data_IF_413797131273
#
_entry.id   IF_413797131273
#
_cell.length_a   1.000
_cell.length_b   1.000
_cell.length_c   1.000
_cell.angle_alpha   90.00
_cell.angle_beta   90.00
_cell.angle_gamma   90.00
#
_symmetry.space_group_name_H-M   'P 1'
#
loop_
_entity.id
_entity.type
_entity.pdbx_description
1 polymer ?
#
# COMPACT_ATOMS: atom_id res chain seq x y z
N UNK A 1 -1.22 47.54 4.35
CA UNK A 1 -1.85 46.50 3.90
C UNK A 1 -1.57 46.66 2.35
N UNK A 2 -0.65 45.75 1.96
CA UNK A 2 -0.04 45.93 -0.02
C UNK A 2 -0.84 45.03 -0.51
N UNK A 3 -1.04 45.21 -1.93
CA UNK A 3 -1.61 44.40 -2.74
C UNK A 3 -0.29 44.08 -3.71
N UNK A 4 0.02 43.21 -3.93
CA UNK A 4 1.01 42.93 -5.55
C UNK A 4 0.20 42.03 -6.32
N UNK A 5 0.27 42.20 -7.35
CA UNK A 5 -0.29 41.41 -8.52
C UNK A 5 1.03 40.66 -9.37
N UNK A 6 0.76 39.71 -9.09
CA UNK A 6 2.21 38.47 -9.87
C UNK A 6 1.39 37.56 -10.67
N UNK A 7 2.28 36.79 -11.75
CA UNK A 7 1.73 35.90 -12.41
C UNK A 7 2.19 34.76 -12.04
N UNK A 8 3.08 34.45 -11.18
CA UNK A 8 3.67 32.78 -10.59
C UNK A 8 3.48 33.13 -9.18
N UNK A 9 3.20 32.23 -8.15
CA UNK A 9 3.18 31.96 -6.75
C UNK A 9 5.32 32.73 -5.80
N UNK A 10 4.87 33.96 -5.39
CA UNK A 10 5.78 34.42 -5.21
C UNK A 10 6.99 33.33 -4.07
N UNK A 11 8.21 33.20 -3.95
CA UNK A 11 9.15 32.24 -2.92
C UNK A 11 9.15 33.22 -1.96
N UNK A 12 9.42 32.82 -0.61
CA UNK A 12 10.35 33.39 0.38
C UNK A 12 11.32 33.96 -0.02
N UNK A 13 12.24 34.82 0.99
CA UNK A 13 11.12 35.63 1.67
C UNK A 13 9.98 37.28 1.15
N UNK A 14 8.90 36.49 1.66
CA UNK A 14 7.88 37.64 1.36
C UNK A 14 7.85 39.04 2.03
N UNK A 15 7.05 39.84 1.44
CA UNK A 15 6.91 41.64 1.71
C UNK A 15 6.31 41.56 2.68
N UNK A 16 6.65 42.21 3.69
CA UNK A 16 5.40 42.57 4.96
C UNK A 16 4.51 42.82 4.72
N UNK A 17 3.16 42.44 5.23
CA UNK A 17 1.91 42.94 5.45
C UNK A 17 1.21 42.79 3.73
N UNK A 18 2.26 42.15 2.78
CA UNK A 18 1.57 41.88 1.76
C UNK A 18 0.20 40.80 1.31
N UNK A 19 -0.44 41.20 0.22
CA UNK A 19 -1.08 40.59 -0.08
C UNK A 19 -1.15 39.99 -1.64
N UNK A 20 -0.69 39.00 -1.88
CA UNK A 20 -0.86 38.73 -3.35
C UNK A 20 -1.92 38.32 -4.15
N UNK A 21 -2.01 38.64 -5.33
CA UNK A 21 -2.99 38.26 -6.26
C UNK A 21 -1.85 37.41 -7.20
N UNK A 22 -2.07 36.13 -7.43
CA UNK A 22 -1.19 35.52 -8.09
C UNK A 22 -2.18 35.02 -9.60
N UNK A 23 -2.12 34.99 -10.47
CA UNK A 23 -2.54 34.53 -11.73
C UNK A 23 -2.99 33.42 -11.54
N UNK A 24 -4.48 32.36 -11.88
CA UNK A 24 -4.73 31.77 -12.20
C UNK A 24 -5.35 31.18 -13.39
N UNK A 25 -4.38 30.22 -14.30
CA UNK A 25 -5.27 30.08 -15.47
C UNK A 25 -5.20 31.76 -16.18
N UNK A 26 -6.22 31.82 -17.26
CA UNK A 26 -6.72 32.65 -18.22
C UNK A 26 -7.67 33.93 -17.35
N UNK A 27 -8.49 33.19 -16.21
CA UNK A 27 -9.83 33.98 -15.85
C UNK A 27 -10.00 34.28 -14.49
N UNK A 28 -8.81 34.39 -13.61
CA UNK A 28 -9.25 34.46 -12.16
C UNK A 28 -7.42 34.44 -11.37
N UNK A 29 -7.49 35.07 -9.96
CA UNK A 29 -5.93 35.12 -9.40
C UNK A 29 -6.61 34.55 -8.28
N UNK A 30 -5.86 33.97 -7.16
CA UNK A 30 -6.03 33.62 -6.20
C UNK A 30 -4.79 34.49 -5.46
N UNK A 31 -5.84 34.56 -3.97
CA UNK A 31 -5.35 34.88 -2.82
C UNK A 31 -4.44 34.16 -1.97
N UNK A 32 -2.91 35.09 -1.40
CA UNK A 32 -2.13 34.47 -0.77
C UNK A 32 -1.82 35.99 0.25
N UNK A 33 -2.20 35.62 1.41
CA UNK A 33 -1.95 36.52 2.52
C UNK A 33 -0.50 36.04 3.28
N UNK A 34 0.14 37.28 3.32
CA UNK A 34 1.46 36.82 3.96
C UNK A 34 1.73 36.81 5.42
N UNK A 35 2.23 35.69 6.25
CA UNK A 35 2.03 35.99 7.65
C UNK A 35 2.93 37.09 8.24
N UNK A 36 3.03 37.60 9.54
CA UNK A 36 3.72 38.47 9.87
C UNK A 36 5.44 38.16 10.28
N UNK A 37 5.86 37.07 10.29
CA UNK A 37 7.07 36.62 10.48
C UNK A 37 7.30 37.07 8.71
N UNK A 38 7.14 37.10 7.29
CA UNK A 38 7.35 37.17 6.11
C UNK A 38 7.71 35.52 6.11
N UNK A 39 7.61 34.51 6.42
CA UNK A 39 8.22 33.00 6.14
C UNK A 39 6.89 31.91 5.55
N UNK A 40 5.51 32.96 5.82
CA UNK A 40 4.22 31.82 5.28
C UNK A 40 3.51 32.69 4.51
N UNK A 41 2.72 32.58 3.86
CA UNK A 41 1.58 32.60 3.16
C UNK A 41 0.79 31.54 3.60
N UNK A 42 -0.68 32.34 3.99
CA UNK A 42 -2.05 31.59 3.94
C UNK A 42 -2.69 31.68 2.46
N UNK A 43 -3.20 30.88 1.82
CA UNK A 43 -3.90 30.79 0.65
C UNK A 43 -5.84 29.52 1.10
N UNK A 44 -6.46 30.04 0.20
CA UNK A 44 -7.37 29.10 0.01
C UNK A 44 -7.19 27.68 -0.81
N UNK A 45 -7.25 26.76 -0.33
CA UNK A 45 -6.53 25.06 -0.88
C UNK A 45 -7.16 25.57 -2.20
N UNK A 46 -6.57 24.88 -3.42
CA UNK A 46 -6.59 25.29 -5.12
C UNK A 46 -6.92 23.68 -4.93
N UNK A 47 -7.12 23.33 -6.54
CA UNK A 47 -7.04 21.57 -6.76
C UNK A 47 -6.06 21.27 -6.56
N UNK A 48 -4.45 21.42 -6.85
CA UNK A 48 -3.60 20.87 -6.35
C UNK A 48 -3.05 20.49 -5.11
N UNK A 49 -3.30 21.38 -4.25
CA UNK A 49 -3.64 21.29 -3.17
C UNK A 49 -3.91 20.32 -2.44
N UNK A 50 -5.60 19.85 -2.99
CA UNK A 50 -6.84 18.80 -2.71
C UNK A 50 -6.05 17.84 -3.36
N UNK A 51 -5.01 17.57 -4.81
CA UNK A 51 -4.91 16.37 -5.40
C UNK A 51 -3.22 15.73 -4.87
N UNK A 52 -2.54 16.79 -3.99
CA UNK A 52 -1.62 16.34 -2.89
C UNK A 52 -1.91 15.85 -1.95
N UNK A 53 -3.35 16.18 -1.57
CA UNK A 53 -3.72 15.05 -0.08
C UNK A 53 -4.39 14.26 -0.71
N UNK A 54 -5.18 14.06 -1.18
CA UNK A 54 -5.50 13.21 -2.36
C UNK A 54 -4.62 11.86 -2.14
N UNK A 55 -3.31 12.23 -3.06
CA UNK A 55 -2.74 11.43 -3.90
C UNK A 55 -1.59 11.10 -2.40
N UNK A 56 -1.33 11.67 -1.19
CA UNK A 56 -0.89 10.87 -0.32
C UNK A 56 -1.69 10.25 0.61
N UNK A 57 -2.91 10.62 0.60
CA UNK A 57 -4.26 9.74 1.50
C UNK A 57 -4.33 8.33 0.99
N UNK A 58 -4.47 8.27 -0.49
CA UNK A 58 -3.90 6.74 -1.41
C UNK A 58 -2.43 6.36 -1.27
N UNK A 59 -1.74 7.06 -1.18
CA UNK A 59 -0.56 6.52 -1.04
C UNK A 59 -0.09 5.52 0.37
N UNK A 60 -0.94 5.88 1.58
CA UNK A 60 -1.21 5.60 2.89
C UNK A 60 -2.07 4.33 2.66
N UNK A 61 -2.83 4.39 1.76
CA UNK A 61 -3.86 3.10 1.53
C UNK A 61 -2.76 2.26 0.87
N UNK A 62 -2.12 1.31 2.26
CA UNK A 62 -1.58 0.15 1.74
C UNK A 62 -2.05 -1.05 0.63
N UNK A 63 -1.01 -0.82 -0.87
CA UNK A 63 -1.45 -1.79 -1.61
C UNK A 63 -0.39 -3.03 -1.35
N UNK A 64 -1.33 -4.25 -1.80
CA UNK A 64 -0.59 -5.71 -1.64
C UNK A 64 0.59 -5.66 -2.80
N UNK A 65 1.76 -5.24 -1.80
CA UNK A 65 2.94 -5.38 -2.92
C UNK A 65 3.57 -6.69 -2.77
N UNK A 66 3.94 -7.03 -4.11
CA UNK A 66 4.25 -8.33 -4.89
C UNK A 66 6.02 -8.36 -5.06
N UNK A 67 6.45 -9.42 -4.46
CA UNK A 67 7.85 -9.36 -4.67
C UNK A 67 8.50 -10.90 -5.18
N UNK A 68 9.56 -10.97 -5.60
CA UNK A 68 10.16 -12.14 -5.97
C UNK A 68 10.19 -13.19 -5.13
N UNK A 69 11.28 -12.65 -4.36
CA UNK A 69 11.37 -14.27 -2.82
C UNK A 69 11.60 -13.38 -1.72
N UNK A 70 11.82 -14.10 -0.80
CA UNK A 70 12.41 -13.68 0.66
C UNK A 70 12.92 -12.81 0.78
N UNK A 71 14.30 -12.51 0.26
CA UNK A 71 15.63 -11.38 0.01
C UNK A 71 14.70 -10.39 -0.51
N UNK A 72 14.14 -9.89 -1.52
CA UNK A 72 13.19 -8.76 -1.83
C UNK A 72 12.31 -8.28 -1.09
N UNK A 73 11.73 -9.38 -0.16
CA UNK A 73 10.71 -8.75 0.74
C UNK A 73 11.83 -7.82 2.07
N UNK A 74 12.56 -8.61 2.52
CA UNK A 74 13.59 -8.43 3.80
C UNK A 74 14.26 -7.00 3.48
N UNK A 75 14.26 -6.58 1.62
CA UNK A 75 14.97 -5.37 1.57
C UNK A 75 13.74 -4.05 1.23
N UNK A 76 12.75 -4.40 1.61
CA UNK A 76 11.58 -3.43 1.43
C UNK A 76 11.57 -1.96 2.48
N UNK A 77 11.56 -1.12 2.49
CA UNK A 77 11.65 -0.06 3.61
C UNK A 77 9.73 0.21 3.51
N UNK A 78 9.25 -0.47 4.68
CA UNK A 78 8.07 0.30 4.97
C UNK A 78 7.31 1.16 6.03
N UNK A 79 7.01 2.33 5.94
CA UNK A 79 6.64 3.66 6.62
C UNK A 79 5.38 3.32 7.47
N UNK A 80 4.49 2.30 6.98
CA UNK A 80 3.53 2.12 7.62
C UNK A 80 2.91 0.20 7.40
N UNK A 81 1.96 -0.60 8.40
CA UNK A 81 1.47 -1.60 8.11
C UNK A 81 1.60 -2.36 6.77
N UNK A 82 1.53 -3.24 6.04
CA UNK A 82 1.69 -3.65 4.62
C UNK A 82 1.61 -5.30 4.77
N UNK A 83 0.72 -5.45 3.36
CA UNK A 83 0.63 -6.55 2.86
C UNK A 83 1.87 -7.22 1.88
N UNK A 84 2.45 -7.96 1.83
CA UNK A 84 3.13 -8.43 1.16
C UNK A 84 2.91 -9.82 0.54
N UNK A 85 2.34 -9.85 -1.02
CA UNK A 85 2.65 -11.84 -1.39
C UNK A 85 4.13 -11.47 -1.91
N UNK A 86 4.95 -12.72 -1.23
CA UNK A 86 5.96 -13.59 -2.11
C UNK A 86 6.05 -14.58 -3.13
N UNK A 87 6.26 -14.45 -4.23
CA UNK A 87 6.05 -15.51 -5.40
C UNK A 87 7.18 -16.68 -4.82
N UNK A 88 8.33 -16.39 -4.55
CA UNK A 88 9.29 -17.62 -3.89
C UNK A 88 9.42 -17.56 -2.75
N UNK A 89 8.86 -18.38 -1.56
CA UNK A 89 8.47 -18.21 -0.65
C UNK A 89 9.80 -19.23 0.06
N UNK A 90 10.45 -20.22 -0.85
CA UNK A 90 11.16 -21.52 -0.30
C UNK A 90 11.98 -21.32 1.05
N UNK A 91 12.53 -19.57 1.07
CA UNK A 91 13.79 -19.31 1.95
C UNK A 91 13.15 -19.06 3.59
N UNK A 92 11.86 -19.34 3.62
CA UNK A 92 10.94 -19.50 5.03
C UNK A 92 10.78 -21.21 5.13
N UNK A 93 11.36 -21.64 6.11
CA UNK A 93 11.63 -22.72 6.71
C UNK A 93 10.01 -23.52 6.76
N UNK A 94 9.03 -23.07 7.05
CA UNK A 94 7.31 -23.54 6.85
C UNK A 94 7.18 -23.54 5.46
N UNK A 95 7.67 -22.60 4.45
CA UNK A 95 7.26 -23.21 2.80
C UNK A 95 8.07 -23.87 2.34
N UNK A 96 7.54 -25.16 1.49
CA UNK A 96 8.56 -25.79 1.22
C UNK A 96 8.75 -25.60 -0.36
N UNK A 97 7.94 -24.91 -1.05
CA UNK A 97 7.47 -24.87 -2.33
C UNK A 97 6.73 -23.47 -2.80
N UNK A 98 6.64 -22.71 -3.08
CA UNK A 98 5.74 -21.87 -4.12
C UNK A 98 5.72 -20.49 -3.68
N UNK A 99 4.55 -19.72 -3.31
CA UNK A 99 4.46 -18.10 -2.28
C UNK A 99 3.84 -18.65 -1.28
N UNK A 100 4.32 -16.82 -0.56
CA UNK A 100 3.42 -16.44 0.95
C UNK A 100 3.07 -15.67 1.15
N UNK A 101 1.80 -15.11 1.66
CA UNK A 101 1.50 -13.91 1.85
C UNK A 101 1.76 -13.43 3.47
N UNK A 102 2.56 -12.26 3.67
CA UNK A 102 2.89 -12.05 4.96
C UNK A 102 2.26 -10.30 5.52
N UNK A 103 2.14 -9.94 6.40
CA UNK A 103 1.54 -9.10 7.32
C UNK A 103 2.89 -8.15 7.94
N UNK A 104 3.21 -7.19 7.62
CA UNK A 104 4.09 -6.54 7.90
C UNK A 104 3.85 -5.61 9.11
N UNK A 105 4.17 -5.37 10.23
CA UNK A 105 3.49 -4.57 11.25
C UNK A 105 4.52 -3.43 11.76
N UNK A 106 4.55 -2.39 11.26
CA UNK A 106 5.72 -1.15 11.36
C UNK A 106 6.02 -0.91 12.91
N UNK A 107 5.18 -0.96 13.56
CA UNK A 107 5.52 -0.83 15.01
C UNK A 107 6.84 -1.44 15.97
N UNK A 108 6.86 -3.03 15.20
CA UNK A 108 7.98 -3.77 15.78
C UNK A 108 8.77 -3.99 14.59
N UNK A 109 8.57 -3.74 13.22
CA UNK A 109 9.21 -4.18 12.21
C UNK A 109 9.55 -5.76 12.12
N UNK A 110 8.01 -6.70 12.68
CA UNK A 110 8.10 -8.17 12.19
C UNK A 110 7.27 -8.55 11.42
N UNK A 111 7.36 -9.68 10.84
CA UNK A 111 6.58 -10.35 9.87
C UNK A 111 5.77 -11.15 10.44
N UNK A 112 4.39 -11.66 9.86
CA UNK A 112 3.37 -12.79 9.95
C UNK A 112 3.27 -13.40 9.07
N UNK A 113 3.42 -14.52 8.65
CA UNK A 113 2.92 -15.03 7.87
C UNK A 113 1.56 -15.58 8.02
N UNK A 114 0.56 -15.15 7.23
CA UNK A 114 -0.59 -14.85 7.36
C UNK A 114 -1.21 -16.22 5.65
N UNK A 115 -0.80 -16.90 5.02
CA UNK A 115 -1.00 -17.68 4.41
C UNK A 115 -0.08 -17.95 2.96
N UNK A 116 0.30 -19.57 2.82
CA UNK A 116 1.29 -20.13 1.99
C UNK A 116 0.18 -20.66 1.03
N UNK A 117 0.78 -20.43 -0.46
CA UNK A 117 0.47 -20.63 -1.72
C UNK A 117 1.73 -22.03 -2.35
N UNK A 118 1.49 -23.17 -1.83
CA UNK A 118 2.13 -24.12 -2.58
C UNK A 118 1.03 -24.67 -3.64
N UNK A 119 1.67 -25.40 -4.91
CA UNK A 119 0.88 -25.90 -6.06
C UNK A 119 0.50 -27.17 -5.30
N UNK A 120 -1.18 -27.36 -5.19
CA UNK A 120 -1.44 -28.91 -4.04
C UNK A 120 -1.76 -30.02 -5.49
N UNK A 121 -0.09 -30.50 -5.52
CA UNK A 121 -0.17 -31.86 -6.14
C UNK A 121 -0.77 -33.03 -5.22
N UNK A 122 -2.14 -33.01 -5.35
CA UNK A 122 -2.95 -34.07 -4.79
C UNK A 122 -2.84 -35.85 -5.77
N UNK A 123 -2.01 -36.48 -5.34
CA UNK A 123 -1.76 -38.03 -5.83
C UNK A 123 -2.72 -38.47 -4.12
N UNK A 124 -4.07 -38.78 -3.95
CA UNK A 124 -4.59 -39.84 -3.73
C UNK A 124 -4.59 -40.96 -3.78
N UNK A 125 -4.51 -41.86 -2.93
CA UNK A 125 -5.08 -43.09 -2.73
C UNK A 125 -5.94 -43.89 -1.77
N UNK A 126 -6.61 -44.60 -2.11
CA UNK A 126 -7.82 -45.50 -0.73
C UNK A 126 -7.28 -45.78 0.06
N UNK A 127 -6.18 -45.94 0.08
CA UNK A 127 -5.25 -46.90 1.35
C UNK A 127 -4.91 -45.43 2.42
N UNK A 128 -5.08 -44.28 1.48
CA UNK A 128 -4.42 -42.83 2.40
C UNK A 128 -5.70 -42.13 2.83
N UNK A 129 -6.54 -42.53 2.82
CA UNK A 129 -8.31 -41.78 3.12
C UNK A 129 -8.65 -42.06 4.14
N UNK A 130 -9.17 -41.33 5.18
CA UNK A 130 -9.78 -41.34 6.30
C UNK A 130 -10.98 -41.29 6.45
N UNK A 131 -11.77 -42.54 7.33
CA UNK A 131 -13.59 -42.21 7.24
C UNK A 131 -13.97 -43.08 5.83
N UNK A 132 -12.64 -43.26 5.13
CA UNK A 132 -13.66 -44.78 4.34
C UNK A 132 -14.43 -45.74 4.36
N UNK A 133 -14.96 -46.15 3.29
CA UNK A 133 -15.46 -47.34 3.58
C UNK A 133 -14.72 -48.66 3.66
N UNK A 134 -14.08 -50.03 4.32
CA UNK A 134 -13.44 -50.70 4.71
C UNK A 134 -14.47 -51.94 3.75
N UNK A 135 -15.49 -51.70 2.91
CA UNK A 135 -16.12 -52.76 2.34
C UNK A 135 -15.55 -53.24 1.53
N UNK A 136 -15.16 -54.95 1.54
CA UNK A 136 -15.05 -55.70 0.55
C UNK A 136 -15.70 -55.86 -0.89
N UNK A 137 -15.36 -56.65 -1.84
CA UNK A 137 -15.82 -56.53 -3.47
C UNK A 137 -16.92 -57.47 -2.82
N UNK A 138 -16.99 -58.16 -2.16
CA UNK A 138 -18.40 -59.21 -1.94
C UNK A 138 -19.50 -58.64 -1.01
N UNK A 139 -19.12 -57.75 -0.10
CA UNK A 139 -20.21 -56.84 0.33
C UNK A 139 -20.94 -55.76 -0.50
N UNK A 140 -20.33 -55.43 -1.47
CA UNK A 140 -20.94 -54.67 -2.88
C UNK A 140 -21.47 -54.94 -3.57
N UNK A 141 -21.03 -56.65 -3.79
CA UNK A 141 -21.39 -57.59 -4.85
C UNK A 141 -22.99 -57.78 -4.28
N UNK A 142 -23.23 -57.95 -2.88
CA UNK A 142 -24.71 -58.21 -2.20
C UNK A 142 -25.21 -57.09 -2.46
N UNK A 143 -25.08 -56.10 -2.33
CA UNK A 143 -25.87 -54.79 -2.13
C UNK A 143 -26.94 -54.48 -3.52
N UNK A 144 -26.54 -55.15 -4.55
CA UNK A 144 -27.20 -54.39 -6.06
C UNK A 144 -28.28 -55.71 -6.19
#
# INVERSE_FOLDING_TARGET
MKFEKVTTTPTAPYTEGAVYLVAAGKEHFEMLAVTKDKQKVRRTINTADVDERINKAISELGALEIVANIAARDALSLSANAMVLVLDASADSTVKAGGATYAYSHSDKSWTKISEAESLDLALSWANLIGKPTSTAAEIDTAV
#
